data_IF_300977651361
#
_entry.id   IF_300977651361
#
_cell.length_a   1.000
_cell.length_b   1.000
_cell.length_c   1.000
_cell.angle_alpha   90.00
_cell.angle_beta   90.00
_cell.angle_gamma   90.00
#
_symmetry.space_group_name_H-M   'P 1'
#
loop_
_entity.id
_entity.type
_entity.pdbx_description
1 polymer ?
#
# COMPACT_ATOMS: atom_id res chain seq x y z
N UNK A 1 -16.26 -21.15 14.74
CA UNK A 1 -15.12 -21.11 14.13
C UNK A 1 -14.37 -22.06 14.59
N UNK A 2 -13.55 -22.51 13.64
CA UNK A 2 -12.45 -23.08 13.63
C UNK A 2 -11.04 -22.98 13.65
N UNK A 3 -9.96 -23.74 13.94
CA UNK A 3 -8.53 -23.27 14.09
C UNK A 3 -8.08 -22.49 12.45
N UNK A 4 -8.55 -23.48 11.42
CA UNK A 4 -8.39 -23.54 10.02
C UNK A 4 -8.95 -21.95 9.50
N UNK A 5 -10.09 -21.68 9.71
CA UNK A 5 -10.55 -20.31 9.52
C UNK A 5 -9.76 -19.43 10.58
N UNK A 6 -9.65 -19.52 11.25
CA UNK A 6 -8.65 -18.57 12.17
C UNK A 6 -6.99 -18.52 11.80
N UNK A 7 -6.54 -19.70 10.89
CA UNK A 7 -4.95 -19.55 10.11
C UNK A 7 -5.39 -18.78 8.81
N UNK A 8 -6.59 -19.29 7.88
CA UNK A 8 -6.82 -18.26 6.92
C UNK A 8 -7.01 -16.86 7.06
N UNK A 9 -7.89 -16.46 7.83
CA UNK A 9 -7.92 -14.89 8.27
C UNK A 9 -6.14 -14.28 9.04
N UNK A 10 -5.41 -15.14 9.72
CA UNK A 10 -4.11 -14.72 10.02
C UNK A 10 -3.09 -14.80 8.86
N UNK A 11 -3.18 -15.89 7.86
CA UNK A 11 -2.33 -15.57 6.88
C UNK A 11 -2.69 -14.40 6.18
N UNK A 12 -3.69 -13.91 5.87
CA UNK A 12 -3.97 -12.49 4.87
C UNK A 12 -3.28 -11.24 5.97
N UNK A 13 -3.39 -11.18 7.37
CA UNK A 13 -2.77 -10.23 8.21
C UNK A 13 -1.19 -10.73 8.04
N UNK A 14 -0.78 -11.60 8.05
CA UNK A 14 0.66 -11.64 7.83
C UNK A 14 1.33 -11.66 6.54
N UNK A 15 0.75 -12.27 5.22
CA UNK A 15 1.07 -11.57 4.06
C UNK A 15 1.07 -10.43 3.29
N UNK A 16 0.46 -9.45 4.27
CA UNK A 16 -0.11 -8.06 4.56
C UNK A 16 1.25 -7.68 4.67
N UNK A 17 1.62 -7.83 6.39
CA UNK A 17 2.84 -7.29 6.99
C UNK A 17 3.95 -7.94 6.38
N UNK A 18 4.29 -9.37 5.88
CA UNK A 18 5.62 -9.03 5.32
C UNK A 18 5.41 -8.23 3.57
N UNK A 19 4.30 -8.00 3.17
CA UNK A 19 4.47 -7.84 1.76
C UNK A 19 5.10 -5.90 2.08
N UNK A 20 4.53 -5.26 3.56
CA UNK A 20 4.58 -4.05 3.46
C UNK A 20 6.20 -4.23 3.53
N UNK A 21 6.80 -4.75 4.89
CA UNK A 21 8.00 -4.95 4.89
C UNK A 21 9.16 -5.15 3.71
N UNK A 22 8.39 -6.02 2.74
CA UNK A 22 9.36 -6.22 1.46
C UNK A 22 9.22 -5.03 0.49
N UNK A 23 8.54 -4.11 0.37
CA UNK A 23 7.84 -3.33 -0.22
C UNK A 23 8.92 -1.79 -0.05
N UNK A 24 9.09 -2.12 1.73
CA UNK A 24 9.94 -0.63 2.30
C UNK A 24 11.00 -1.12 2.35
N UNK A 25 11.82 -2.05 2.57
CA UNK A 25 13.13 -3.05 2.13
C UNK A 25 13.75 -2.87 0.98
N UNK A 26 13.27 -3.44 0.16
CA UNK A 26 13.73 -3.78 -0.90
C UNK A 26 13.50 -2.67 -2.05
N UNK A 27 12.93 -1.16 -1.69
CA UNK A 27 12.73 -0.19 -2.56
C UNK A 27 13.32 1.26 -1.44
N UNK A 28 13.90 0.66 -0.32
CA UNK A 28 14.98 1.23 0.81
C UNK A 28 14.03 2.50 0.73
N UNK A 29 12.90 2.41 1.83
CA UNK A 29 12.22 3.43 2.18
C UNK A 29 12.71 4.15 3.50
N UNK A 30 12.74 5.50 3.58
CA UNK A 30 13.67 6.54 4.83
C UNK A 30 13.49 5.49 6.13
N UNK A 31 12.13 5.03 6.29
CA UNK A 31 11.93 4.81 7.36
C UNK A 31 11.49 3.00 7.66
N UNK A 32 12.39 2.28 6.79
CA UNK A 32 11.84 0.73 6.61
C UNK A 32 12.16 0.06 7.56
N UNK A 33 13.20 0.81 8.74
CA UNK A 33 13.48 0.20 10.06
C UNK A 33 12.61 0.53 11.11
N UNK A 34 11.72 1.18 10.99
CA UNK A 34 10.73 1.81 11.75
C UNK A 34 9.41 0.86 12.16
N UNK A 35 9.05 0.19 12.84
CA UNK A 35 8.42 -0.62 13.50
C UNK A 35 7.10 0.21 13.04
N UNK A 36 7.35 1.75 14.44
CA UNK A 36 5.61 2.12 14.85
C UNK A 36 5.21 2.45 13.03
N UNK A 37 6.30 3.33 12.51
CA UNK A 37 5.91 3.57 11.12
C UNK A 37 5.08 2.51 10.08
N UNK A 38 5.90 1.70 9.98
CA UNK A 38 4.86 0.02 9.29
C UNK A 38 3.72 0.16 10.10
N UNK A 39 3.55 0.30 11.26
CA UNK A 39 2.06 -0.51 12.07
C UNK A 39 1.00 0.54 11.54
N UNK A 40 1.47 2.03 11.45
CA UNK A 40 0.63 3.39 10.75
C UNK A 40 0.26 3.14 9.44
N UNK A 41 1.58 2.49 8.94
CA UNK A 41 1.31 2.40 7.23
C UNK A 41 0.06 1.51 7.22
N UNK A 42 0.30 0.36 7.72
CA UNK A 42 -0.66 -1.05 7.53
C UNK A 42 -2.09 -0.57 7.68
N UNK A 43 -2.40 0.07 9.32
CA UNK A 43 -3.36 0.87 9.50
C UNK A 43 -4.11 2.12 8.28
N UNK A 44 -3.46 2.81 8.39
CA UNK A 44 -3.87 3.71 7.05
C UNK A 44 -4.13 2.70 5.86
N UNK A 45 -3.21 1.85 5.17
CA UNK A 45 -3.54 1.10 4.28
C UNK A 45 -4.96 0.29 4.45
N UNK A 46 -5.12 0.13 5.55
CA UNK A 46 -6.42 -0.89 5.47
C UNK A 46 -7.71 0.02 5.58
N UNK A 47 -7.58 1.57 6.06
CA UNK A 47 -8.54 2.54 6.29
C UNK A 47 -8.81 3.03 4.59
N UNK A 48 -7.83 2.68 3.67
CA UNK A 48 -8.12 3.42 2.21
C UNK A 48 -8.55 2.07 1.49
N UNK A 49 -8.47 0.97 1.79
CA UNK A 49 -8.97 -0.56 1.03
C UNK A 49 -10.37 -0.16 1.83
N UNK A 50 -10.86 0.37 3.11
CA UNK A 50 -12.34 -0.02 3.14
C UNK A 50 -12.48 1.28 2.76
N UNK A 51 -12.34 2.39 2.66
CA UNK A 51 -12.74 3.57 1.65
C UNK A 51 -12.85 3.25 0.25
N UNK A 52 -12.19 2.54 -0.37
CA UNK A 52 -12.25 1.81 -1.59
C UNK A 52 -13.63 1.03 -2.10
N UNK A 53 -13.65 -0.07 -1.16
CA UNK A 53 -14.80 -0.78 -0.93
C UNK A 53 -15.69 -0.25 -0.42
N UNK A 54 -15.85 1.13 -0.47
CA UNK A 54 -17.16 1.93 -0.07
C UNK A 54 -17.72 2.35 -1.51
N UNK A 55 -16.84 2.37 -2.65
CA UNK A 55 -16.92 2.84 -3.43
C UNK A 55 -16.36 4.30 -4.19
N UNK A 56 -15.48 4.80 -3.18
CA UNK A 56 -14.68 5.79 -3.35
C UNK A 56 -13.51 5.56 -3.83
N UNK A 57 -13.39 6.46 -5.17
CA UNK A 57 -12.15 6.64 -6.13
C UNK A 57 -11.27 7.40 -5.37
N UNK A 58 -9.87 6.27 -4.71
CA UNK A 58 -8.93 7.03 -4.26
C UNK A 58 -8.05 7.50 -5.31
N UNK A 59 -7.19 6.42 -6.29
CA UNK A 59 -6.38 6.84 -7.18
C UNK A 59 -7.64 7.26 -8.76
N UNK A 60 -7.20 8.22 -9.26
CA UNK A 60 -8.22 8.98 -10.61
C UNK A 60 -7.97 7.67 -11.71
N UNK A 61 -7.08 6.74 -12.03
CA UNK A 61 -7.35 6.10 -12.91
C UNK A 61 -6.98 4.31 -12.42
N UNK A 62 -7.77 4.63 -11.33
CA UNK A 62 -8.37 3.26 -10.89
C UNK A 62 -9.82 3.01 -10.16
N UNK A 63 -10.66 1.82 -10.94
CA UNK A 63 -11.53 2.05 -10.38
C UNK A 63 -11.94 1.58 -8.76
N UNK A 64 -12.50 1.65 -7.86
CA UNK A 64 -12.72 1.89 -6.65
C UNK A 64 -12.50 0.22 -6.09
N UNK A 65 -13.26 -0.61 -7.03
CA UNK A 65 -13.03 -2.03 -7.27
C UNK A 65 -11.72 -2.98 -7.47
N UNK A 66 -10.53 -2.12 -8.00
CA UNK A 66 -9.29 -2.53 -8.70
C UNK A 66 -8.60 -1.77 -7.82
N UNK A 67 -8.70 -0.97 -6.83
CA UNK A 67 -7.58 -0.91 -6.08
C UNK A 67 -7.25 -2.10 -4.72
N UNK A 68 -6.10 -2.51 -5.58
CA UNK A 68 -5.30 -3.81 -4.98
C UNK A 68 -4.39 -3.23 -3.72
N UNK A 69 -3.96 -3.90 -2.60
CA UNK A 69 -2.95 -3.40 -1.81
C UNK A 69 -1.51 -2.87 -1.89
N UNK A 70 -1.22 -3.10 -3.01
CA UNK A 70 0.04 -2.29 -3.31
C UNK A 70 -0.03 -0.74 -3.50
N UNK A 71 -1.20 -0.70 -4.06
CA UNK A 71 -2.13 0.75 -4.36
C UNK A 71 -2.23 1.41 -3.02
N UNK A 72 -2.96 0.68 -2.42
CA UNK A 72 -3.22 1.17 -0.88
C UNK A 72 -2.48 1.41 -0.26
N UNK A 73 -1.19 0.74 -0.20
CA UNK A 73 0.07 0.92 0.63
C UNK A 73 0.99 2.25 -0.18
N UNK A 74 1.03 2.19 -1.45
CA UNK A 74 1.75 3.65 -2.30
C UNK A 74 0.76 4.76 -1.52
N UNK A 75 -0.58 5.14 -2.18
CA UNK A 75 -1.80 5.89 -1.79
C UNK A 75 -1.25 6.37 0.14
N UNK A 76 -1.77 5.52 1.02
CA UNK A 76 -1.23 5.87 2.31
C UNK A 76 0.12 6.49 2.40
N UNK A 77 0.52 5.84 1.45
CA UNK A 77 2.13 7.17 2.06
C UNK A 77 2.20 8.52 0.88
N UNK A 78 1.93 8.29 0.21
CA UNK A 78 1.90 9.67 -0.62
C UNK A 78 0.44 10.81 -0.09
N UNK A 79 -0.73 10.41 0.61
CA UNK A 79 -1.11 10.98 1.35
C UNK A 79 -0.17 11.51 2.19
N UNK A 80 0.27 11.15 3.55
CA UNK A 80 1.26 11.25 4.29
C UNK A 80 2.39 12.16 4.05
N UNK A 81 2.24 12.31 2.87
CA UNK A 81 3.74 13.26 2.74
C UNK A 81 3.36 14.80 2.24
N UNK A 82 2.17 14.84 2.13
CA UNK A 82 1.43 15.76 1.14
C UNK A 82 1.40 16.78 2.65
N UNK A 83 0.83 15.81 3.95
CA UNK A 83 0.90 16.94 5.14
C UNK A 83 1.97 16.98 6.10
N UNK A 84 3.08 16.50 6.23
CA UNK A 84 4.56 16.50 6.82
C UNK A 84 5.40 17.08 5.89
N UNK A 85 6.34 18.02 6.66
CA UNK A 85 7.09 18.58 6.18
C UNK A 85 8.63 17.85 7.04
N UNK A 86 8.73 16.78 6.91
CA UNK A 86 10.13 15.99 7.20
C UNK A 86 11.19 16.31 6.58
N UNK A 87 12.56 15.62 7.23
CA UNK A 87 13.90 15.91 6.35
C UNK A 87 13.76 15.16 5.43
N UNK A 88 13.30 14.08 5.17
CA UNK A 88 13.21 13.24 4.13
C UNK A 88 11.90 13.17 3.17
N UNK A 89 11.54 14.35 3.11
CA UNK A 89 10.11 13.93 1.98
C UNK A 89 10.63 13.91 0.75
N UNK A 90 12.00 13.83 0.16
CA UNK A 90 12.42 13.84 -1.11
C UNK A 90 12.60 12.30 -1.51
N UNK A 91 13.31 11.42 -0.29
CA UNK A 91 13.58 10.39 -0.13
C UNK A 91 12.29 9.34 -0.35
N UNK A 92 11.26 10.16 0.36
CA UNK A 92 10.22 8.93 0.24
C UNK A 92 8.57 9.53 -0.65
N UNK A 93 9.10 10.47 -1.32
CA UNK A 93 8.94 10.71 -2.80
C UNK A 93 9.24 9.81 -3.92
N UNK A 94 10.85 9.38 -3.87
CA UNK A 94 11.70 9.01 -4.81
C UNK A 94 11.19 7.15 -4.08
N UNK A 95 10.88 7.01 -3.22
CA UNK A 95 10.44 5.83 -2.68
C UNK A 95 9.13 5.36 -4.21
N UNK A 96 7.73 6.69 -3.74
CA UNK A 96 6.78 6.02 -4.22
C UNK A 96 6.93 6.02 -5.73
N UNK A 97 7.99 6.85 -6.74
CA UNK A 97 8.26 6.45 -8.04
C UNK A 97 9.10 5.32 -8.14
N UNK A 98 9.74 4.50 -7.25
CA UNK A 98 10.48 3.23 -7.33
C UNK A 98 9.14 2.69 -7.24
N UNK A 99 8.54 1.92 -6.43
CA UNK A 99 7.23 1.56 -6.14
C UNK A 99 6.62 1.52 -7.57
N UNK A 100 6.02 2.44 -8.24
CA UNK A 100 4.86 2.68 -9.62
C UNK A 100 6.25 2.34 -10.78
N UNK A 101 7.00 2.67 -10.52
CA UNK A 101 7.93 1.71 -12.14
C UNK A 101 8.46 0.29 -12.11
N UNK A 102 8.59 -0.19 -9.99
CA UNK A 102 8.81 -1.55 -10.03
C UNK A 102 7.57 -2.33 -10.46
N UNK A 103 6.32 -2.30 -9.98
CA UNK A 103 4.85 -2.60 -10.38
C UNK A 103 3.92 -1.90 -11.60
N UNK A 104 4.47 -1.77 -11.75
CA UNK A 104 3.46 -0.48 -12.76
C UNK A 104 2.22 -1.28 -13.46
N UNK A 105 1.54 -2.56 -13.61
CA UNK A 105 0.79 -3.04 -13.45
C UNK A 105 -0.47 -3.12 -12.18
N UNK A 106 0.37 -2.90 -11.48
CA UNK A 106 -0.68 -2.64 -9.90
C UNK A 106 -1.36 -1.05 -10.45
N UNK A 107 -0.89 -0.26 -10.99
CA UNK A 107 -1.71 1.11 -11.21
C UNK A 107 -2.25 1.32 -11.92
N UNK A 108 -2.73 0.37 -13.09
CA UNK A 108 -3.98 0.52 -13.99
C UNK A 108 -5.14 -0.30 -14.17
N UNK A 109 -6.02 -0.07 -14.68
CA UNK A 109 -7.48 -1.14 -14.64
C UNK A 109 -6.94 -2.71 -15.37
N UNK A 110 -6.85 -3.16 -14.78
CA UNK A 110 -7.00 -4.92 -14.88
C UNK A 110 -7.38 -5.21 -16.40
N UNK A 111 -8.43 -4.05 -17.09
CA UNK A 111 -9.17 -4.23 -18.46
C UNK A 111 -8.07 -3.73 -19.40
N UNK A 112 -7.05 -3.21 -19.27
CA UNK A 112 -6.01 -2.17 -19.90
C UNK A 112 -4.62 -3.32 -20.02
N UNK A 113 -4.54 -4.38 -19.15
CA UNK A 113 -3.42 -5.78 -18.73
C UNK A 113 -4.07 -6.90 -19.94
N UNK A 114 -5.36 -6.59 -20.78
CA UNK A 114 -5.59 -8.05 -21.34
C UNK A 114 -5.48 -7.37 -23.19
N UNK A 115 -4.53 -8.49 -23.94
CA UNK A 115 -4.75 -7.84 -24.99
C UNK A 115 -5.96 -7.78 -26.27
#
# INVERSE_FOLDING_TARGET
MNVAQKSLELTGIFEAEVLVELMLRFWQHPFAADRDFRNDLLERTAEVLRTALAGTRIVQDIQPQNTNFIVAVWYSEWAAIQDVLDGVRQEREAWLERVKRALPSCFCDPGDLLP
#
